data_IF_834181318032
#
_entry.id   IF_834181318032
#
_cell.length_a   1.000
_cell.length_b   1.000
_cell.length_c   1.000
_cell.angle_alpha   90.00
_cell.angle_beta   90.00
_cell.angle_gamma   90.00
#
_symmetry.space_group_name_H-M   'P 1'
#
loop_
_entity.id
_entity.type
_entity.pdbx_description
1 polymer ?
#
# COMPACT_ATOMS: atom_id res chain seq x y z
N UNK A 1 -25.95 -39.08 -46.09
CA UNK A 1 -25.11 -38.66 -44.69
C UNK A 1 -24.29 -37.44 -44.72
N UNK A 2 -25.15 -36.83 -44.11
CA UNK A 2 -24.49 -35.17 -43.65
C UNK A 2 -24.02 -35.12 -41.79
N UNK A 3 -22.41 -34.47 -42.34
CA UNK A 3 -21.82 -34.80 -41.01
C UNK A 3 -22.18 -33.18 -40.05
N UNK A 4 -22.83 -33.57 -39.15
CA UNK A 4 -23.10 -32.06 -38.19
C UNK A 4 -21.49 -32.07 -37.70
N UNK A 5 -20.99 -30.87 -37.57
CA UNK A 5 -19.47 -30.70 -36.95
C UNK A 5 -19.99 -30.06 -34.96
N UNK A 6 -19.33 -30.15 -34.51
CA UNK A 6 -19.75 -30.87 -32.67
C UNK A 6 -18.91 -29.52 -32.05
N UNK A 7 -20.07 -28.23 -32.14
CA UNK A 7 -19.91 -27.10 -31.54
C UNK A 7 -19.23 -27.23 -29.90
N UNK A 8 -18.16 -26.73 -29.95
CA UNK A 8 -17.38 -26.98 -28.80
C UNK A 8 -17.51 -25.79 -27.66
N UNK A 9 -18.21 -26.50 -26.61
CA UNK A 9 -19.00 -25.73 -25.57
C UNK A 9 -17.63 -25.07 -24.86
N UNK A 10 -17.41 -23.60 -25.05
CA UNK A 10 -16.37 -22.09 -24.50
C UNK A 10 -16.73 -22.61 -23.16
N UNK A 11 -15.66 -23.23 -22.53
CA UNK A 11 -15.64 -22.96 -21.13
C UNK A 11 -15.67 -21.59 -20.78
N UNK A 12 -16.95 -21.07 -20.05
CA UNK A 12 -16.39 -19.66 -19.78
C UNK A 12 -16.52 -20.16 -18.14
N UNK A 13 -14.90 -19.58 -18.26
CA UNK A 13 -14.42 -19.48 -16.99
C UNK A 13 -14.84 -18.79 -16.05
N UNK A 14 -15.68 -18.79 -14.73
CA UNK A 14 -16.28 -18.22 -14.07
C UNK A 14 -15.36 -17.31 -13.18
N UNK A 15 -15.86 -16.02 -13.58
CA UNK A 15 -14.18 -14.85 -13.04
C UNK A 15 -14.89 -14.83 -11.50
N UNK A 16 -13.56 -15.27 -10.58
CA UNK A 16 -13.35 -14.88 -9.62
C UNK A 16 -14.43 -14.86 -8.44
N UNK A 17 -14.56 -15.52 -7.78
CA UNK A 17 -15.22 -15.26 -6.71
C UNK A 17 -15.07 -14.34 -5.99
N UNK A 18 -15.99 -13.30 -5.38
CA UNK A 18 -15.35 -12.18 -4.87
C UNK A 18 -15.28 -12.54 -3.24
N UNK A 19 -13.85 -12.80 -3.01
CA UNK A 19 -13.88 -12.82 -2.05
C UNK A 19 -14.57 -11.88 -1.14
N UNK A 20 -15.95 -12.93 -0.10
CA UNK A 20 -16.63 -12.30 1.14
C UNK A 20 -15.63 -11.20 1.75
N UNK A 21 -15.37 -9.95 1.94
CA UNK A 21 -14.58 -9.51 2.78
C UNK A 21 -15.90 -9.63 3.59
N UNK A 22 -14.23 -9.77 4.89
CA UNK A 22 -14.89 -9.91 6.41
C UNK A 22 -16.07 -8.15 6.77
N UNK A 23 -16.90 -8.54 7.43
CA UNK A 23 -17.67 -6.82 7.61
C UNK A 23 -16.24 -6.24 9.00
N UNK A 24 -16.26 -5.35 8.12
CA UNK A 24 -15.39 -4.26 9.21
C UNK A 24 -15.49 -3.95 10.75
N UNK A 25 -16.79 -4.24 11.01
CA UNK A 25 -17.73 -3.47 11.94
C UNK A 25 -18.07 -5.10 12.57
N UNK A 26 -17.96 -5.90 13.70
CA UNK A 26 -18.23 -6.78 14.25
C UNK A 26 -19.29 -6.66 15.03
N UNK A 27 -19.63 -5.72 15.82
CA UNK A 27 -20.77 -4.93 16.69
C UNK A 27 -21.50 -3.38 16.23
N UNK A 28 -22.10 -3.28 17.27
CA UNK A 28 -22.75 -2.10 16.97
C UNK A 28 -21.99 -0.78 17.65
N UNK A 29 -21.21 -1.04 18.91
CA UNK A 29 -20.44 -0.73 19.11
C UNK A 29 -18.78 -0.34 18.70
N UNK A 30 -18.54 -1.06 17.80
CA UNK A 30 -17.06 -0.54 17.52
C UNK A 30 -17.58 0.11 16.42
N UNK A 31 -18.87 0.02 15.82
CA UNK A 31 -19.63 0.74 14.51
C UNK A 31 -19.17 2.63 15.54
N UNK A 32 -20.00 2.74 16.56
CA UNK A 32 -20.08 4.01 16.72
C UNK A 32 -18.57 4.40 17.58
N UNK A 33 -17.56 3.31 18.01
CA UNK A 33 -16.43 4.08 18.34
C UNK A 33 -15.60 4.92 17.42
N UNK A 34 -15.70 3.46 15.77
CA UNK A 34 -14.99 4.04 14.88
C UNK A 34 -15.11 5.33 14.37
N UNK A 35 -17.00 5.88 14.48
CA UNK A 35 -17.88 7.15 13.99
C UNK A 35 -17.10 8.23 14.67
N UNK A 36 -16.44 7.89 16.23
CA UNK A 36 -16.21 9.23 17.05
C UNK A 36 -15.14 9.21 16.71
N UNK A 37 -14.09 8.55 16.30
CA UNK A 37 -12.77 8.63 15.85
C UNK A 37 -12.57 9.52 14.93
N UNK A 38 -13.21 9.12 13.99
CA UNK A 38 -13.05 9.64 12.40
C UNK A 38 -14.10 11.41 12.75
N UNK A 39 -14.23 11.63 14.08
CA UNK A 39 -14.36 13.18 14.17
C UNK A 39 -16.17 13.13 13.94
N UNK A 40 -16.95 12.43 13.76
CA UNK A 40 -18.49 12.42 13.24
C UNK A 40 -19.26 12.22 14.67
N UNK A 41 -20.45 13.69 14.78
CA UNK A 41 -21.52 13.70 15.83
C UNK A 41 -22.36 12.59 15.66
N UNK A 42 -23.31 12.23 16.82
CA UNK A 42 -24.07 11.50 16.80
C UNK A 42 -25.30 11.47 15.42
N UNK A 43 -25.67 12.75 15.71
CA UNK A 43 -26.86 13.53 14.64
C UNK A 43 -25.80 13.20 13.02
N UNK A 44 -24.83 13.56 12.90
CA UNK A 44 -24.23 13.62 11.56
C UNK A 44 -24.14 11.83 11.11
N UNK A 45 -23.57 11.12 12.36
CA UNK A 45 -23.78 9.76 11.85
C UNK A 45 -25.14 9.32 10.80
N UNK A 46 -25.76 9.56 11.03
CA UNK A 46 -27.23 8.87 10.58
C UNK A 46 -27.54 10.13 9.63
N UNK A 47 -26.63 10.96 9.32
CA UNK A 47 -27.20 11.92 8.00
C UNK A 47 -26.55 11.35 6.87
N UNK A 48 -25.53 10.48 6.64
CA UNK A 48 -24.37 10.06 5.76
C UNK A 48 -24.53 8.71 5.60
N UNK A 49 -24.56 8.04 3.88
CA UNK A 49 -24.07 7.22 3.54
C UNK A 49 -23.10 6.12 3.80
N UNK A 50 -23.06 4.62 4.14
CA UNK A 50 -22.08 4.12 4.87
C UNK A 50 -20.94 4.12 3.76
N UNK A 51 -21.72 4.74 2.53
CA UNK A 51 -20.46 4.39 1.62
C UNK A 51 -19.02 5.60 2.01
N UNK A 52 -20.12 6.64 2.10
CA UNK A 52 -19.20 8.32 2.79
C UNK A 52 -18.56 7.67 4.46
N UNK A 53 -19.31 6.68 5.21
CA UNK A 53 -18.64 6.93 6.33
C UNK A 53 -17.19 5.40 5.64
N UNK A 54 -17.49 4.18 4.95
CA UNK A 54 -15.80 3.79 4.35
C UNK A 54 -15.12 5.08 4.10
N UNK A 55 -15.19 6.10 3.39
CA UNK A 55 -14.59 6.78 2.77
C UNK A 55 -13.66 7.33 3.78
N UNK A 56 -14.19 7.97 4.92
CA UNK A 56 -14.12 8.86 6.18
C UNK A 56 -13.19 8.35 7.34
N UNK A 57 -13.53 7.24 7.08
CA UNK A 57 -12.58 5.64 7.63
C UNK A 57 -11.08 5.61 7.14
N UNK A 58 -11.43 5.20 5.94
CA UNK A 58 -10.07 5.11 4.67
C UNK A 58 -9.16 6.43 4.60
N UNK A 59 -9.88 7.93 4.88
CA UNK A 59 -9.35 9.14 4.90
C UNK A 59 -8.27 9.30 6.12
N UNK A 60 -9.46 8.69 7.37
CA UNK A 60 -8.49 8.71 8.90
C UNK A 60 -7.48 7.94 9.05
N UNK A 61 -7.74 6.75 8.25
CA UNK A 61 -6.81 5.63 8.69
C UNK A 61 -4.90 5.69 7.72
N UNK A 62 -6.18 6.52 6.41
CA UNK A 62 -4.52 7.02 6.00
C UNK A 62 -3.87 8.41 6.44
N UNK A 63 -4.48 9.39 7.60
CA UNK A 63 -3.48 10.15 8.07
C UNK A 63 -3.11 9.80 9.57
N UNK A 64 -3.48 8.77 10.11
CA UNK A 64 -3.32 8.00 11.44
C UNK A 64 -1.61 7.69 11.32
N UNK A 65 -1.92 6.40 9.37
CA UNK A 65 -0.83 5.51 9.27
C UNK A 65 0.60 6.86 8.77
N UNK A 66 0.57 8.26 8.59
CA UNK A 66 1.50 8.75 8.00
C UNK A 66 2.49 9.42 9.18
N UNK A 67 1.37 9.55 10.53
CA UNK A 67 1.77 9.55 11.91
C UNK A 67 2.85 8.34 12.53
N UNK A 68 2.71 7.02 12.20
CA UNK A 68 3.96 6.19 12.45
C UNK A 68 4.76 6.26 11.79
N UNK A 69 5.51 6.76 10.55
CA UNK A 69 6.02 7.09 9.46
C UNK A 69 7.21 8.46 9.81
N UNK A 70 6.54 9.25 10.37
CA UNK A 70 6.91 10.51 11.28
C UNK A 70 7.85 10.34 12.43
N UNK A 71 6.88 9.13 13.33
CA UNK A 71 7.61 8.74 14.83
C UNK A 71 9.25 7.95 14.33
N UNK A 72 9.20 7.11 13.25
CA UNK A 72 10.26 6.09 12.86
C UNK A 72 11.33 7.43 12.52
N UNK A 73 10.93 8.16 11.48
CA UNK A 73 12.01 8.77 11.09
C UNK A 73 12.51 10.13 12.48
N UNK A 74 11.89 10.38 13.36
CA UNK A 74 11.87 11.30 14.36
C UNK A 74 12.96 10.98 15.09
N UNK A 75 12.29 9.10 15.56
CA UNK A 75 13.47 8.24 16.50
C UNK A 75 14.87 7.98 15.99
N UNK A 76 14.93 7.26 14.60
CA UNK A 76 15.77 7.49 14.06
C UNK A 76 16.90 8.62 13.58
N UNK A 77 16.39 9.61 13.67
CA UNK A 77 17.29 11.36 14.08
C UNK A 77 17.75 11.61 15.23
N UNK A 78 17.16 11.10 16.11
CA UNK A 78 17.25 11.12 18.04
C UNK A 78 18.36 10.15 18.01
N UNK A 79 18.08 9.12 17.92
CA UNK A 79 19.12 8.42 18.05
C UNK A 79 20.72 8.48 17.14
N UNK A 80 20.67 9.15 16.06
CA UNK A 80 21.76 9.18 15.21
C UNK A 80 22.42 10.21 15.26
N UNK A 81 21.47 11.60 16.38
CA UNK A 81 22.36 12.31 16.91
C UNK A 81 23.17 12.05 18.21
N UNK A 82 22.45 11.03 18.93
CA UNK A 82 23.11 10.39 20.29
C UNK A 82 23.98 9.30 20.42
N UNK A 83 24.29 8.80 19.02
CA UNK A 83 24.56 7.70 18.75
C UNK A 83 26.59 7.95 19.43
N UNK A 84 27.01 7.12 19.72
CA UNK A 84 28.58 7.21 20.15
C UNK A 84 29.41 6.89 18.41
N UNK A 85 30.42 7.21 18.17
CA UNK A 85 31.15 7.02 17.23
C UNK A 85 31.58 5.85 15.87
N UNK A 86 31.38 4.85 16.89
CA UNK A 86 31.51 3.45 16.17
C UNK A 86 29.83 2.62 16.59
N UNK A 87 29.20 3.28 16.60
CA UNK A 87 27.62 2.62 16.04
C UNK A 87 27.49 3.11 14.81
N UNK A 88 26.58 2.54 14.11
CA UNK A 88 26.64 2.53 13.16
C UNK A 88 25.15 3.46 12.97
N UNK A 89 24.81 4.25 11.80
CA UNK A 89 23.31 5.17 11.89
C UNK A 89 22.54 4.33 11.12
N UNK A 90 21.08 4.38 12.24
CA UNK A 90 20.09 4.03 11.40
C UNK A 90 19.54 4.75 10.23
N UNK A 91 18.17 4.28 9.57
CA UNK A 91 17.27 4.85 9.38
C UNK A 91 15.85 4.23 10.11
N UNK A 92 14.71 5.24 9.55
CA UNK A 92 13.51 5.24 10.02
C UNK A 92 13.10 3.35 9.50
N UNK A 93 13.09 3.13 8.55
CA UNK A 93 13.01 2.12 7.82
C UNK A 93 13.46 0.64 8.80
N UNK A 94 14.88 0.72 9.77
CA UNK A 94 15.31 -0.14 10.71
C UNK A 94 14.16 0.06 12.48
N UNK A 95 13.34 1.24 12.56
CA UNK A 95 12.69 0.99 13.57
C UNK A 95 11.75 0.27 13.37
N UNK A 96 11.33 -0.36 14.68
CA UNK A 96 10.10 -1.54 14.62
C UNK A 96 8.67 -0.24 14.62
N UNK A 97 8.05 -1.24 13.39
CA UNK A 97 6.52 -0.35 13.01
C UNK A 97 5.46 -0.62 14.16
N UNK A 98 5.24 0.16 13.94
CA UNK A 98 3.76 0.33 15.12
C UNK A 98 2.68 -0.41 14.65
N UNK A 99 1.49 -1.07 15.24
CA UNK A 99 0.68 -1.70 15.43
C UNK A 99 -0.27 -1.36 14.37
N UNK A 100 -0.67 -1.84 12.99
CA UNK A 100 -1.69 -1.20 12.30
C UNK A 100 -0.52 -0.87 10.79
N UNK A 101 0.53 -0.53 10.97
CA UNK A 101 1.72 -0.12 10.09
C UNK A 101 1.52 -0.92 8.63
N UNK A 102 1.23 -0.91 7.53
CA UNK A 102 1.35 -1.73 6.48
C UNK A 102 2.90 -1.70 5.94
N UNK A 103 3.79 -2.83 6.04
CA UNK A 103 4.53 -2.83 5.27
C UNK A 103 4.69 -2.52 3.81
N UNK A 104 5.18 -0.72 3.56
CA UNK A 104 5.39 -0.75 2.50
C UNK A 104 6.69 -1.88 1.65
N UNK A 105 5.92 -2.34 0.47
CA UNK A 105 6.48 -3.19 -0.24
C UNK A 105 7.78 -2.56 -0.42
N UNK A 106 8.98 -2.63 -0.89
CA UNK A 106 9.72 -1.88 -1.23
C UNK A 106 9.20 -2.01 -2.44
N UNK A 107 9.32 -1.15 -3.65
CA UNK A 107 9.23 -0.82 -4.48
C UNK A 107 10.17 -1.23 -5.40
N UNK A 108 10.18 -2.60 -5.91
CA UNK A 108 11.12 -3.09 -6.43
C UNK A 108 11.77 -2.26 -7.59
N UNK A 109 12.99 -2.22 -7.18
CA UNK A 109 14.07 -1.32 -8.11
C UNK A 109 13.46 -1.65 -9.57
N UNK A 110 13.79 -0.13 -10.31
CA UNK A 110 13.11 -0.21 -11.29
C UNK A 110 14.32 -1.32 -12.27
N UNK A 111 13.82 -2.64 -13.01
CA UNK A 111 14.59 -3.53 -13.40
C UNK A 111 15.13 -2.93 -15.11
N UNK A 112 16.40 -2.34 -14.41
CA UNK A 112 17.37 -1.80 -15.59
C UNK A 112 17.41 -2.63 -16.37
N UNK A 113 17.15 -2.78 -17.97
CA UNK A 113 17.04 -3.41 -18.97
C UNK A 113 19.04 -3.76 -18.81
N UNK A 114 19.08 -4.61 -18.73
CA UNK A 114 20.64 -5.14 -18.98
C UNK A 114 20.82 -4.91 -20.62
N UNK A 115 21.72 -4.02 -20.86
CA UNK A 115 22.21 -3.49 -22.11
C UNK A 115 22.76 -4.27 -22.47
N UNK A 116 22.90 -4.97 -24.22
CA UNK A 116 23.56 -5.83 -24.59
C UNK A 116 24.78 -4.76 -24.63
N UNK A 117 26.41 -5.18 -25.16
CA UNK A 117 27.42 -4.55 -24.98
C UNK A 117 27.52 -3.90 -26.37
N UNK A 118 27.08 -4.34 -27.29
CA UNK A 118 26.84 -2.98 -28.64
C UNK A 118 25.77 -1.91 -28.36
N UNK A 119 24.91 -2.15 -27.58
CA UNK A 119 23.77 -0.77 -26.69
C UNK A 119 25.04 0.06 -25.85
N UNK A 120 26.12 -0.60 -25.51
CA UNK A 120 26.75 -0.04 -24.77
C UNK A 120 28.07 0.73 -25.66
N UNK A 121 28.45 0.51 -26.41
CA UNK A 121 29.25 0.80 -27.50
C UNK A 121 28.99 1.83 -28.38
N UNK A 122 27.89 1.95 -28.68
CA UNK A 122 26.78 3.07 -29.36
C UNK A 122 26.77 3.96 -28.41
N UNK A 123 26.34 3.66 -27.36
CA UNK A 123 25.80 4.85 -25.90
C UNK A 123 27.46 5.38 -25.63
N UNK A 124 28.44 5.37 -25.47
CA UNK A 124 29.87 5.44 -25.40
C UNK A 124 30.10 6.63 -26.55
N UNK A 125 30.30 5.85 -27.96
CA UNK A 125 30.05 6.89 -28.74
C UNK A 125 29.27 8.17 -29.18
N UNK A 126 28.24 7.85 -28.67
CA UNK A 126 27.78 9.15 -28.30
C UNK A 126 28.07 10.37 -27.74
N UNK A 127 28.02 10.08 -26.24
CA UNK A 127 28.66 10.47 -25.41
C UNK A 127 30.13 11.24 -26.14
N UNK A 128 30.85 10.70 -26.66
CA UNK A 128 32.23 10.84 -27.12
C UNK A 128 32.46 11.98 -28.34
N UNK A 129 31.15 11.91 -29.22
CA UNK A 129 30.76 13.05 -29.87
C UNK A 129 30.21 14.25 -29.73
N UNK A 130 29.57 13.96 -28.02
CA UNK A 130 29.25 15.68 -27.56
C UNK A 130 29.72 16.26 -26.63
#
# INVERSE_FOLDING_TARGET
MRTHPKRKQSGRKTTRAAARRKPRYTDWESLQETAYEVGLRPGEFWEITPAEFDRMVAGYLRRTNKEGVYFRELYALLYNINRGEKSPAIEGADVMRLPGEKKKRAAAAPKLKKRSEAEWAELVSRIAKS
#
